data_IF_639883918225
#
_entry.id   IF_639883918225
#
_cell.length_a   1.000
_cell.length_b   1.000
_cell.length_c   1.000
_cell.angle_alpha   90.00
_cell.angle_beta   90.00
_cell.angle_gamma   90.00
#
_symmetry.space_group_name_H-M   'P 1'
#
loop_
_entity.id
_entity.type
_entity.pdbx_description
1 polymer ?
#
# COMPACT_ATOMS: atom_id res chain seq x y z
N UNK A 1 12.72 -11.68 -1.28
CA UNK A 1 11.45 -11.14 -0.83
C UNK A 1 11.51 -11.28 0.32
N UNK A 2 11.31 -9.50 1.15
CA UNK A 2 11.36 -8.99 2.50
C UNK A 2 9.54 -8.69 2.90
N UNK A 3 9.11 -9.49 3.31
CA UNK A 3 7.53 -9.11 3.83
C UNK A 3 7.78 -8.06 5.44
N UNK A 4 7.32 -6.98 4.90
CA UNK A 4 7.23 -5.79 6.35
C UNK A 4 6.03 -5.89 7.19
N UNK A 5 5.97 -6.80 8.85
CA UNK A 5 4.81 -6.18 9.55
C UNK A 5 4.95 -4.84 9.96
N UNK A 6 4.28 -3.92 9.21
CA UNK A 6 4.14 -2.69 9.94
C UNK A 6 3.73 -2.64 11.64
N UNK A 7 3.99 -1.37 12.39
CA UNK A 7 4.42 -1.30 13.77
C UNK A 7 2.29 -1.41 14.05
N UNK A 8 1.87 -2.01 15.10
CA UNK A 8 0.37 -2.22 15.25
C UNK A 8 -0.38 -2.70 14.25
N UNK A 9 -0.13 -3.33 13.63
CA UNK A 9 -1.02 -4.34 12.81
C UNK A 9 -0.65 -5.95 12.97
N UNK A 10 -1.37 -6.84 12.80
CA UNK A 10 -1.06 -8.13 12.85
C UNK A 10 0.10 -9.06 13.99
N UNK A 11 1.35 -9.34 13.85
CA UNK A 11 1.91 -9.61 15.22
C UNK A 11 2.74 -8.53 16.34
N UNK A 12 2.30 -7.34 15.51
CA UNK A 12 2.89 -6.14 16.03
C UNK A 12 1.39 -5.37 16.42
N UNK A 13 0.31 -5.80 16.43
CA UNK A 13 -0.94 -5.73 16.83
C UNK A 13 -0.96 -4.53 18.36
N UNK A 14 0.37 -5.86 19.09
CA UNK A 14 0.38 -4.79 20.69
C UNK A 14 1.00 -3.63 20.88
N UNK A 15 1.80 -2.94 19.32
CA UNK A 15 2.17 -1.79 19.47
C UNK A 15 1.17 -0.85 19.01
N UNK A 16 0.02 -1.04 18.82
CA UNK A 16 -1.32 -0.27 18.33
C UNK A 16 -1.38 0.96 19.00
N UNK A 17 -1.58 2.05 18.81
CA UNK A 17 -1.47 3.32 19.66
C UNK A 17 -1.80 4.27 18.91
N UNK A 18 -2.75 5.19 19.52
CA UNK A 18 -3.14 6.34 19.02
C UNK A 18 -2.43 7.37 17.82
N UNK A 19 -1.20 7.26 18.63
CA UNK A 19 0.22 8.33 17.96
C UNK A 19 0.69 6.85 16.24
N UNK A 20 0.12 5.91 16.33
CA UNK A 20 0.78 5.09 15.04
C UNK A 20 -0.15 5.64 14.27
N UNK A 21 1.32 6.09 12.72
CA UNK A 21 0.76 7.08 11.81
C UNK A 21 1.10 6.53 10.71
N UNK A 22 1.03 7.22 9.35
CA UNK A 22 1.95 6.78 8.12
C UNK A 22 3.35 7.11 8.20
N UNK A 23 4.01 7.62 8.62
CA UNK A 23 5.28 8.59 8.73
C UNK A 23 5.80 7.51 9.90
N UNK A 24 5.37 6.64 10.86
CA UNK A 24 5.68 5.55 11.88
C UNK A 24 5.79 4.44 11.00
N UNK A 25 4.87 3.91 9.99
CA UNK A 25 4.71 2.68 9.03
C UNK A 25 5.69 3.11 8.11
N UNK A 26 6.31 4.37 7.47
CA UNK A 26 7.71 4.53 6.72
C UNK A 26 8.63 4.11 6.87
N UNK A 27 8.66 4.63 8.32
CA UNK A 27 10.18 4.76 9.24
C UNK A 27 9.82 3.05 9.59
N UNK A 28 9.19 2.06 9.62
CA UNK A 28 9.14 0.75 9.53
C UNK A 28 9.74 -0.10 8.75
N UNK A 29 9.57 0.40 7.12
CA UNK A 29 10.24 -0.12 6.41
C UNK A 29 11.95 0.17 6.31
N UNK A 30 12.05 1.72 5.94
CA UNK A 30 12.91 2.10 6.03
C UNK A 30 14.02 1.81 7.08
N UNK A 31 13.84 1.45 8.06
CA UNK A 31 14.36 0.40 8.85
C UNK A 31 14.80 -0.89 8.52
N UNK A 32 13.82 -1.47 8.01
CA UNK A 32 14.36 -2.65 7.58
C UNK A 32 15.50 -2.35 6.38
N UNK A 33 15.33 -1.56 5.61
CA UNK A 33 16.17 -1.60 4.72
C UNK A 33 17.57 -1.08 5.08
N UNK A 34 17.51 -0.13 5.95
CA UNK A 34 19.10 0.08 6.48
C UNK A 34 19.61 -1.04 7.36
N UNK A 35 18.59 -2.08 8.02
CA UNK A 35 19.31 -3.31 8.47
C UNK A 35 19.93 -4.15 7.18
N UNK A 36 19.55 -4.06 6.32
CA UNK A 36 20.32 -4.87 4.97
C UNK A 36 21.22 -3.80 4.59
N UNK A 37 22.23 -3.41 4.58
CA UNK A 37 22.31 -2.53 4.18
C UNK A 37 23.42 -2.45 3.32
N UNK A 38 23.32 -3.63 2.27
CA UNK A 38 23.51 -4.19 0.54
C UNK A 38 22.27 -4.19 -0.05
N UNK A 39 21.21 -3.76 0.50
CA UNK A 39 20.07 -3.54 -0.58
C UNK A 39 20.11 -2.20 -1.46
N UNK A 40 20.56 -2.54 -2.70
CA UNK A 40 20.26 -1.35 -3.65
C UNK A 40 19.76 -2.08 -4.80
N UNK A 41 19.14 -1.49 -5.42
CA UNK A 41 17.66 -1.37 -6.58
C UNK A 41 16.77 -2.70 -5.96
N UNK A 42 16.35 -1.89 -5.03
CA UNK A 42 14.72 -2.37 -4.89
C UNK A 42 13.80 -2.14 -5.27
N UNK A 43 12.84 -3.80 -5.70
CA UNK A 43 11.37 -3.24 -5.97
C UNK A 43 10.58 -3.44 -4.21
N UNK A 44 9.95 -2.01 -4.59
CA UNK A 44 9.30 -1.88 -3.82
C UNK A 44 7.70 -2.43 -3.96
N UNK A 45 7.08 -3.52 -3.42
CA UNK A 45 6.10 -3.53 -3.36
C UNK A 45 4.63 -3.28 -2.65
N UNK A 46 3.56 -2.73 -2.97
CA UNK A 46 2.71 -1.93 -1.82
C UNK A 46 1.00 -2.52 -2.55
N UNK A 47 0.63 -3.20 -1.04
CA UNK A 47 -0.64 -3.45 -1.77
C UNK A 47 -1.42 -2.96 -1.03
N UNK A 48 -2.86 -2.39 -1.12
CA UNK A 48 -3.95 -1.72 -0.86
C UNK A 48 -3.73 -0.54 -0.19
N UNK A 49 -3.48 0.03 1.16
CA UNK A 49 -2.87 1.06 1.71
C UNK A 49 -1.74 1.31 1.61
N UNK A 50 -0.92 -0.14 1.72
CA UNK A 50 0.68 0.13 1.43
C UNK A 50 1.27 0.67 0.02
N UNK A 51 0.46 1.04 -0.55
CA UNK A 51 0.68 2.26 -1.84
C UNK A 51 1.12 3.67 -0.88
N UNK A 52 0.46 3.87 0.07
CA UNK A 52 0.86 4.85 0.74
C UNK A 52 2.23 5.02 1.18
N UNK A 53 2.57 4.17 1.40
CA UNK A 53 3.72 3.81 2.46
C UNK A 53 4.68 3.09 1.58
N UNK A 54 4.80 2.39 0.22
CA UNK A 54 6.11 2.50 -0.58
C UNK A 54 6.39 4.02 -1.60
N UNK A 55 5.15 4.66 -1.61
CA UNK A 55 5.27 5.82 -2.18
C UNK A 55 6.28 6.82 -1.22
N UNK A 56 5.57 6.62 -0.13
CA UNK A 56 6.81 7.80 1.35
C UNK A 56 7.61 7.04 0.84
N UNK A 57 8.44 5.87 1.30
CA UNK A 57 9.68 4.66 1.17
C UNK A 57 10.73 5.36 0.23
N UNK A 58 9.79 5.49 -1.08
CA UNK A 58 10.68 5.88 -2.47
C UNK A 58 10.63 7.11 -2.44
N UNK A 59 10.17 8.30 -1.84
CA UNK A 59 10.86 9.73 -1.84
C UNK A 59 11.81 9.97 -0.91
N UNK A 60 11.84 8.90 0.37
CA UNK A 60 12.97 9.06 1.20
C UNK A 60 14.04 8.65 0.75
N UNK A 61 14.45 7.13 0.08
CA UNK A 61 15.71 6.49 -0.62
C UNK A 61 15.48 6.37 -1.95
N UNK A 62 15.23 7.51 -2.63
CA UNK A 62 14.62 7.83 -4.44
C UNK A 62 16.12 6.86 -5.46
N UNK A 63 16.86 7.05 -4.94
CA UNK A 63 18.23 6.26 -5.36
C UNK A 63 18.51 5.00 -4.87
N UNK A 64 18.12 4.33 -4.08
CA UNK A 64 17.94 3.04 -4.03
C UNK A 64 16.81 2.15 -4.55
N UNK A 65 16.00 2.57 -5.22
CA UNK A 65 14.74 2.37 -5.67
C UNK A 65 14.66 1.87 -7.23
N UNK A 66 14.48 0.72 -8.06
CA UNK A 66 14.19 0.07 -9.40
C UNK A 66 12.59 0.56 -9.38
N UNK A 67 11.91 0.03 -9.15
CA UNK A 67 10.72 -0.35 -9.04
C UNK A 67 9.27 -0.37 -8.13
N UNK A 68 8.50 0.36 -8.53
CA UNK A 68 7.20 0.08 -7.73
C UNK A 68 6.01 -0.26 -7.96
N UNK A 69 5.69 -1.39 -7.48
CA UNK A 69 4.50 -2.11 -7.93
C UNK A 69 3.21 -1.75 -7.03
N UNK A 70 2.01 -1.50 -7.29
CA UNK A 70 0.64 -1.13 -6.53
C UNK A 70 0.00 -2.06 -6.85
N UNK A 71 -0.21 -3.10 -5.69
CA UNK A 71 -0.76 -4.58 -5.85
C UNK A 71 -2.19 -4.00 -5.45
N UNK A 72 -3.56 -3.62 -6.38
CA UNK A 72 -4.80 -3.45 -5.57
C UNK A 72 -4.72 -2.06 -4.56
N UNK A 73 -3.54 -1.07 -5.19
CA UNK A 73 -3.52 -0.47 -3.70
C UNK A 73 -3.28 1.11 -4.41
N UNK A 74 -3.32 1.65 -3.10
CA UNK A 74 -3.86 3.30 -3.63
C UNK A 74 -2.77 4.25 -4.12
N UNK A 75 -2.67 4.89 -5.06
CA UNK A 75 -1.85 5.67 -5.87
C UNK A 75 -1.72 7.33 -5.82
N UNK A 76 -1.24 7.62 -4.03
CA UNK A 76 -1.39 8.42 -3.68
C UNK A 76 -0.48 9.55 -4.58
N UNK A 77 -1.25 10.98 -4.40
CA UNK A 77 -0.27 12.25 -4.88
C UNK A 77 -0.28 13.31 -3.75
N UNK A 78 1.49 14.37 -3.68
CA UNK A 78 1.41 15.36 -2.47
C UNK A 78 0.23 15.87 -1.78
N UNK A 79 0.06 15.89 -0.36
CA UNK A 79 -0.52 16.20 0.61
C UNK A 79 -2.11 15.21 0.40
N UNK A 80 -2.22 13.96 -0.27
CA UNK A 80 -3.54 13.12 0.40
C UNK A 80 -2.83 12.14 1.08
N UNK A 81 -3.95 12.43 1.66
CA UNK A 81 -4.22 11.18 2.77
C UNK A 81 -4.87 9.80 2.20
N UNK A 82 -4.55 8.19 2.37
CA UNK A 82 -5.26 7.07 2.20
C UNK A 82 -6.65 7.62 1.61
N UNK A 83 -7.43 8.31 3.15
CA UNK A 83 -8.74 9.20 3.20
C UNK A 83 -9.41 9.45 2.09
N UNK A 84 -8.28 10.47 1.43
CA UNK A 84 -8.84 11.31 -0.09
C UNK A 84 -9.14 10.48 -0.82
N UNK A 85 -8.89 9.32 -1.31
CA UNK A 85 -8.65 8.93 -2.37
C UNK A 85 -9.23 7.85 -2.47
N UNK A 86 -9.93 6.81 -1.45
CA UNK A 86 -10.69 5.63 -1.05
C UNK A 86 -11.95 6.16 -1.70
N UNK A 87 -12.72 5.28 -1.64
CA UNK A 87 -14.80 5.92 -1.67
C UNK A 87 -15.22 6.09 0.03
N UNK A 88 -16.56 6.18 -0.77
CA UNK A 88 -17.57 6.62 0.70
C UNK A 88 -17.86 5.35 1.70
N UNK A 89 -17.89 4.41 0.99
CA UNK A 89 -18.33 3.21 1.86
C UNK A 89 -17.05 2.80 2.61
N UNK A 90 -16.01 3.06 2.11
CA UNK A 90 -14.37 2.82 2.51
C UNK A 90 -13.90 3.86 3.84
N UNK A 91 -14.28 4.74 4.01
CA UNK A 91 -14.33 6.12 4.58
C UNK A 91 -14.97 5.97 6.04
N UNK A 92 -16.34 5.47 5.42
CA UNK A 92 -17.17 5.25 6.49
C UNK A 92 -17.06 3.94 7.22
N UNK A 93 -15.95 2.81 6.86
CA UNK A 93 -15.57 1.76 7.15
C UNK A 93 -14.07 2.22 8.76
N UNK A 94 -13.56 3.25 7.93
CA UNK A 94 -12.42 3.89 8.53
C UNK A 94 -13.07 4.46 9.85
N UNK A 95 -14.05 5.12 10.12
CA UNK A 95 -14.41 5.84 11.18
C UNK A 95 -15.03 5.39 12.27
N UNK A 96 -15.36 3.86 11.89
CA UNK A 96 -15.97 2.44 12.42
C UNK A 96 -14.96 1.99 14.08
N UNK A 97 -14.32 3.23 13.86
CA UNK A 97 -13.27 2.53 15.13
C UNK A 97 -13.26 1.72 16.38
N UNK A 98 -12.52 0.67 16.79
CA UNK A 98 -13.08 0.05 18.08
C UNK A 98 -12.84 0.60 19.57
N UNK A 99 -13.13 -0.05 20.23
CA UNK A 99 -13.12 0.99 21.75
C UNK A 99 -11.84 1.43 22.30
N UNK A 100 -10.61 1.29 21.51
CA UNK A 100 -9.68 2.17 21.55
C UNK A 100 -9.77 3.56 20.78
N UNK A 101 -10.79 3.81 20.15
CA UNK A 101 -10.90 4.99 19.34
C UNK A 101 -9.65 5.80 18.55
N UNK A 102 -9.09 4.29 18.30
CA UNK A 102 -7.64 4.46 17.06
C UNK A 102 -7.61 4.01 16.06
N UNK A 103 -8.28 2.39 16.75
CA UNK A 103 -8.07 1.00 15.59
C UNK A 103 -9.74 1.10 14.88
N UNK A 104 -8.92 0.89 13.45
CA UNK A 104 -10.04 0.61 12.53
C UNK A 104 -10.01 -0.82 12.50
N UNK A 105 -11.25 -1.39 12.86
CA UNK A 105 -11.85 -3.31 12.83
C UNK A 105 -11.77 -3.82 11.85
N UNK A 106 -10.76 -4.70 11.61
CA UNK A 106 -11.09 -6.00 10.44
C UNK A 106 -12.62 -5.72 10.14
N UNK A 107 -12.92 -5.66 8.79
CA UNK A 107 -14.35 -6.65 8.13
C UNK A 107 -14.50 -7.99 8.18
N UNK A 108 -15.69 -8.65 8.63
CA UNK A 108 -15.84 -9.72 9.47
C UNK A 108 -15.43 -10.86 7.49
N UNK A 109 -15.01 -10.62 6.18
CA UNK A 109 -14.82 -11.42 5.35
C UNK A 109 -13.16 -11.08 5.30
N UNK A 110 -12.79 -10.50 5.84
CA UNK A 110 -10.87 -10.51 5.79
C UNK A 110 -10.19 -11.40 6.29
N UNK A 111 -9.73 -11.73 6.19
CA UNK A 111 -8.70 -12.96 6.39
C UNK A 111 -8.67 -13.29 8.29
N UNK A 112 -8.48 -14.27 9.22
CA UNK A 112 -9.05 -14.17 10.39
C UNK A 112 -7.96 -14.06 10.87
N UNK A 113 -6.77 -13.44 10.78
CA UNK A 113 -5.00 -13.29 11.59
C UNK A 113 -5.17 -12.11 11.03
N UNK A 114 -6.03 -10.82 10.45
CA UNK A 114 -6.17 -9.78 10.56
C UNK A 114 -6.68 -8.54 11.79
N UNK A 115 -5.80 -7.73 11.91
CA UNK A 115 -5.88 -7.07 13.29
C UNK A 115 -6.57 -5.50 12.53
N UNK A 116 -7.01 -4.77 14.04
CA UNK A 116 -7.33 -3.20 14.03
C UNK A 116 -5.85 -2.90 13.21
N UNK A 117 -6.42 -1.61 12.12
CA UNK A 117 -5.34 -0.77 11.80
C UNK A 117 -5.22 0.47 12.36
N UNK A 118 -4.00 1.38 12.10
CA UNK A 118 -4.03 2.36 12.68
C UNK A 118 -4.76 3.41 12.20
N UNK A 119 -5.84 4.15 12.53
CA UNK A 119 -6.79 4.98 12.32
C UNK A 119 -5.65 6.36 11.53
N UNK A 120 -5.09 6.96 12.55
CA UNK A 120 -4.39 7.97 12.49
C UNK A 120 -3.63 7.76 10.63
N UNK A 121 -2.62 6.46 10.38
CA UNK A 121 -2.17 6.00 9.12
C UNK A 121 -2.88 6.01 8.03
N UNK A 122 -4.52 6.27 8.14
CA UNK A 122 -4.66 6.36 7.05
C UNK A 122 -5.56 7.81 6.78
N UNK A 123 -5.67 8.50 7.56
CA UNK A 123 -5.49 10.31 8.13
C UNK A 123 -4.98 10.80 7.29
N UNK A 124 -3.74 10.61 7.84
CA UNK A 124 -2.02 11.41 7.66
C UNK A 124 -2.04 11.91 6.26
N UNK A 125 -2.08 13.07 5.95
CA UNK A 125 -1.64 13.42 4.56
C UNK A 125 -0.09 13.14 4.07
N UNK A 126 0.29 12.51 2.94
CA UNK A 126 1.61 12.33 2.56
C UNK A 126 1.76 13.09 2.14
N UNK A 127 2.97 13.23 2.47
CA UNK A 127 4.32 14.93 2.14
C UNK A 127 5.32 14.08 1.32
N UNK A 128 5.19 15.10 0.10
CA UNK A 128 6.38 14.10 -0.76
C UNK A 128 7.95 15.31 -1.32
N UNK A 129 8.92 15.35 -1.30
CA UNK A 129 10.19 15.86 -1.57
C UNK A 129 10.54 16.15 -2.32
N UNK A 130 10.21 15.22 -3.36
CA UNK A 130 10.56 14.62 -4.68
C UNK A 130 9.60 14.62 -5.97
N UNK A 131 9.86 14.54 -7.45
CA UNK A 131 9.05 14.15 -7.99
C UNK A 131 9.41 12.21 -8.68
N UNK A 132 8.19 11.52 -8.60
CA UNK A 132 8.23 10.06 -8.21
C UNK A 132 8.29 9.54 -10.08
N UNK A 133 8.58 10.26 -10.95
CA UNK A 133 8.53 9.94 -12.28
C UNK A 133 9.67 9.28 -13.08
N UNK A 134 10.73 9.36 -11.65
CA UNK A 134 11.44 8.50 -12.65
C UNK A 134 11.55 6.74 -12.47
N UNK A 135 10.90 6.34 -11.17
CA UNK A 135 10.43 4.76 -11.27
C UNK A 135 9.92 4.47 -11.99
N UNK A 136 10.32 3.02 -12.54
CA UNK A 136 8.99 2.13 -13.52
C UNK A 136 8.26 2.08 -12.16
N UNK A 137 6.67 1.89 -13.03
CA UNK A 137 5.98 1.80 -12.35
C UNK A 137 4.86 0.79 -12.52
N UNK A 138 4.16 0.09 -11.24
CA UNK A 138 3.59 -1.37 -11.71
C UNK A 138 1.83 -0.65 -11.40
N UNK A 139 0.84 -0.80 -11.95
CA UNK A 139 -0.66 -1.04 -11.39
C UNK A 139 -0.85 -2.51 -11.67
N UNK A 140 -1.22 -3.11 -10.46
CA UNK A 140 -1.85 -4.63 -10.78
C UNK A 140 -3.39 -4.45 -9.98
N UNK A 141 -4.43 -4.17 -10.80
CA UNK A 141 -5.72 -3.69 -10.59
C UNK A 141 -6.60 -5.31 -10.60
N UNK A 142 -7.31 -5.58 -9.45
CA UNK A 142 -8.60 -6.39 -8.98
C UNK A 142 -10.04 -6.08 -9.94
N UNK A 143 -9.78 -7.21 -10.66
CA UNK A 143 -10.90 -6.79 -11.42
C UNK A 143 -12.50 -7.41 -10.51
N UNK A 144 -12.73 -8.32 -9.58
CA UNK A 144 -13.73 -9.20 -8.82
C UNK A 144 -14.01 -8.06 -7.74
N UNK A 145 -14.50 -6.86 -7.52
CA UNK A 145 -14.84 -6.38 -6.03
C UNK A 145 -16.27 -6.54 -6.23
N UNK A 146 -16.82 -7.04 -4.89
CA UNK A 146 -18.01 -6.75 -4.56
C UNK A 146 -18.21 -4.97 -4.91
N UNK A 147 -19.33 -5.22 -6.09
CA UNK A 147 -19.64 -3.30 -6.18
C UNK A 147 -18.41 -2.45 -7.30
N UNK A 148 -18.87 -1.36 -6.31
CA UNK A 148 -17.38 -0.63 -6.80
C UNK A 148 -16.25 -0.42 -6.26
N UNK A 149 -15.32 -0.60 -6.41
CA UNK A 149 -13.50 -1.32 -6.06
C UNK A 149 -13.31 0.41 -5.28
N UNK A 150 -12.84 0.39 -3.62
CA UNK A 150 -12.83 1.25 -3.04
C UNK A 150 -10.94 2.43 -3.95
N UNK A 151 -10.52 1.09 -4.86
CA UNK A 151 -9.06 1.83 -5.32
C UNK A 151 -9.07 2.51 -6.57
N UNK A 152 -10.51 2.11 -7.25
CA UNK A 152 -10.69 2.55 -8.66
C UNK A 152 -10.44 3.97 -8.86
N UNK A 153 -10.87 4.85 -7.82
CA UNK A 153 -10.36 6.00 -7.92
C UNK A 153 -8.32 6.29 -8.52
N UNK A 154 -7.54 5.23 -7.89
CA UNK A 154 -6.24 5.02 -8.19
C UNK A 154 -6.03 4.16 -9.60
N UNK A 155 -6.65 3.60 -9.89
CA UNK A 155 -6.84 3.42 -11.00
C UNK A 155 -7.07 3.76 -12.36
N UNK A 156 -8.27 5.07 -12.24
CA UNK A 156 -8.61 5.89 -13.23
C UNK A 156 -7.49 6.87 -13.21
N UNK A 157 -6.74 7.30 -12.29
CA UNK A 157 -5.83 7.98 -12.08
C UNK A 157 -4.55 8.27 -13.02
N UNK A 158 -4.32 6.62 -13.22
CA UNK A 158 -2.81 6.24 -14.06
C UNK A 158 -3.36 5.51 -15.08
N UNK A 159 -4.49 5.23 -15.30
CA UNK A 159 -4.99 4.11 -16.96
C UNK A 159 -4.93 5.03 -18.07
N UNK A 160 -4.36 6.08 -18.06
CA UNK A 160 -4.37 6.81 -19.86
C UNK A 160 -2.65 7.44 -19.67
N UNK A 161 -1.84 7.07 -18.44
CA UNK A 161 -0.58 7.33 -18.26
C UNK A 161 0.75 6.95 -18.75
N UNK A 162 0.97 7.06 -20.25
CA UNK A 162 1.95 5.54 -20.61
C UNK A 162 3.44 5.14 -19.95
N UNK A 163 2.92 6.10 -18.61
CA UNK A 163 4.36 6.04 -18.06
C UNK A 163 4.54 4.74 -16.99
N UNK A 164 2.93 4.40 -17.17
CA UNK A 164 2.89 2.93 -16.44
C UNK A 164 2.87 1.76 -16.76
N UNK A 165 3.13 0.77 -16.18
CA UNK A 165 2.36 -0.45 -16.67
C UNK A 165 1.27 -0.80 -16.17
N UNK A 166 0.23 -1.58 -16.25
CA UNK A 166 -1.03 -1.54 -15.76
C UNK A 166 -1.35 -3.39 -16.39
N UNK A 167 -1.73 -4.05 -15.26
CA UNK A 167 -2.18 -5.10 -15.44
C UNK A 167 -3.63 -5.52 -14.02
N UNK A 168 -4.25 -5.84 -15.62
CA UNK A 168 -5.72 -6.27 -15.06
C UNK A 168 -6.00 -8.10 -14.63
N UNK A 169 -6.43 -7.92 -13.36
CA UNK A 169 -6.42 -9.51 -12.59
C UNK A 169 -8.21 -9.76 -12.86
N UNK A 170 -8.09 -11.05 -13.03
CA UNK A 170 -9.70 -11.26 -12.62
C UNK A 170 -9.86 -11.93 -11.26
N UNK A 171 -9.29 -11.53 -10.23
CA UNK A 171 -9.31 -11.96 -8.62
C UNK A 171 -9.95 -10.70 -8.05
N UNK A 172 -10.05 -11.08 -6.50
CA UNK A 172 -10.63 -10.80 -5.11
C UNK A 172 -9.26 -9.17 -5.12
N UNK A 173 -9.48 -8.69 -3.97
CA UNK A 173 -8.24 -7.79 -3.56
C UNK A 173 -7.20 -8.16 -3.13
N UNK A 174 -7.50 -9.53 -2.71
CA UNK A 174 -6.37 -10.33 -2.12
C UNK A 174 -6.13 -11.10 -3.42
N UNK A 175 -5.15 -10.33 -3.91
CA UNK A 175 -4.46 -10.78 -5.82
C UNK A 175 -3.72 -12.24 -5.36
N UNK A 176 -3.25 -12.11 -3.84
CA UNK A 176 -1.82 -12.43 -3.54
C UNK A 176 -2.13 -14.45 -3.52
N UNK A 177 -3.70 -13.61 -2.88
CA UNK A 177 -4.64 -15.22 -2.44
C UNK A 177 -5.11 -16.05 -3.67
N UNK A 178 -5.79 -14.66 -4.67
CA UNK A 178 -6.69 -15.03 -5.71
C UNK A 178 -6.16 -15.69 -7.71
N UNK A 179 -4.71 -14.95 -7.47
CA UNK A 179 -4.48 -14.45 -8.54
C UNK A 179 -2.29 -14.81 -8.27
N UNK A 180 -2.16 -15.87 -7.11
CA UNK A 180 -0.62 -15.97 -6.87
C UNK A 180 0.18 -16.19 -8.18
N UNK A 181 0.31 -17.07 -9.10
CA UNK A 181 1.13 -17.43 -10.10
C UNK A 181 1.18 -16.02 -11.01
N UNK A 182 -0.30 -15.44 -11.36
CA UNK A 182 0.00 -14.05 -12.57
C UNK A 182 0.55 -12.72 -11.26
N UNK A 183 0.41 -12.72 -10.28
CA UNK A 183 0.89 -12.00 -9.54
C UNK A 183 2.58 -12.17 -9.40
N UNK A 184 2.71 -13.24 -9.33
CA UNK A 184 4.51 -13.28 -8.84
C UNK A 184 4.92 -13.36 -10.31
N UNK A 185 4.39 -13.78 -11.43
CA UNK A 185 4.63 -13.81 -12.74
C UNK A 185 5.24 -11.88 -13.00
N UNK A 186 4.43 -11.27 -12.89
CA UNK A 186 4.45 -9.58 -12.67
C UNK A 186 5.43 -9.17 -11.41
N UNK A 187 5.30 -9.72 -10.88
CA UNK A 187 6.56 -9.21 -9.69
C UNK A 187 8.12 -9.24 -9.91
N UNK A 188 8.44 -10.56 -10.81
CA UNK A 188 9.41 -11.14 -11.13
C UNK A 188 9.67 -9.93 -12.45
N UNK A 189 9.10 -9.82 -13.35
CA UNK A 189 8.87 -8.97 -14.46
C UNK A 189 9.45 -7.80 -14.36
N UNK A 190 8.27 -7.11 -13.12
CA UNK A 190 8.95 -5.65 -11.98
C UNK A 190 10.50 -5.85 -11.73
N UNK A 191 10.81 -6.92 -11.57
CA UNK A 191 12.37 -7.44 -10.75
C UNK A 191 13.63 -7.43 -11.63
N UNK A 192 13.39 -8.07 -12.38
CA UNK A 192 14.28 -8.20 -13.65
C UNK A 192 14.58 -6.83 -14.38
N UNK A 193 15.93 -6.85 -14.37
CA UNK A 193 16.79 -6.05 -15.36
C UNK A 193 17.34 -6.88 -16.45
#
# INVERSE_FOLDING_TARGET
MHPVTLSGVAERAHLLAGAVNLDTHIADVLAVVEAYASMDDLVLVGHSYGGMVITGVADRIPERITSMVFVDAVVPQDGEACWDIVDEAERAWYVKVDNTGFGVPPLPFFDPRATSHPLASLMQPLRLLSDHCRFRRTLVYALDWPGESPIRPSYERVRDDPTWQIHLLDGKHDLMRDKPDELLRILLDAAAD
#
